data_IF_841641767479
#
_entry.id   IF_841641767479
#
_cell.length_a   1.000
_cell.length_b   1.000
_cell.length_c   1.000
_cell.angle_alpha   90.00
_cell.angle_beta   90.00
_cell.angle_gamma   90.00
#
_symmetry.space_group_name_H-M   'P 1'
#
loop_
_entity.id
_entity.type
_entity.pdbx_description
1 polymer ?
#
# COMPACT_ATOMS: atom_id res chain seq x y z
N UNK A 1 9.89 -28.14 28.90
CA UNK A 1 8.54 -29.48 29.11
C UNK A 1 9.11 -30.48 29.99
N UNK A 2 10.12 -30.50 30.58
CA UNK A 2 10.33 -31.74 31.68
C UNK A 2 9.88 -31.54 33.12
N UNK A 3 9.64 -30.45 33.43
CA UNK A 3 9.48 -29.52 34.16
C UNK A 3 7.84 -29.32 34.34
N UNK A 4 7.33 -29.06 33.39
CA UNK A 4 5.98 -29.29 33.27
C UNK A 4 5.10 -30.86 33.02
N UNK A 5 6.15 -31.63 32.63
CA UNK A 5 5.73 -32.86 32.65
C UNK A 5 5.52 -33.43 33.96
N UNK A 6 6.93 -33.35 34.77
CA UNK A 6 6.75 -33.25 36.60
C UNK A 6 5.76 -32.89 37.37
N UNK A 7 5.24 -32.00 36.97
CA UNK A 7 4.43 -30.93 37.53
C UNK A 7 3.05 -31.49 37.76
N UNK A 8 2.30 -31.92 36.42
CA UNK A 8 1.49 -32.30 35.77
C UNK A 8 1.04 -34.00 36.15
N UNK A 9 1.75 -34.39 35.89
CA UNK A 9 1.46 -36.34 36.11
C UNK A 9 2.65 -37.00 37.12
N UNK A 10 2.96 -36.15 38.18
CA UNK A 10 3.60 -36.46 39.92
C UNK A 10 2.76 -37.61 39.86
N UNK A 11 1.61 -37.71 39.98
CA UNK A 11 1.17 -38.78 40.20
C UNK A 11 -0.01 -39.94 39.08
N UNK A 12 0.68 -39.93 37.69
CA UNK A 12 0.21 -40.78 37.02
C UNK A 12 1.08 -40.95 36.19
N UNK A 13 1.84 -41.79 36.54
CA UNK A 13 3.43 -42.69 35.51
C UNK A 13 3.35 -42.95 34.34
N UNK A 14 1.66 -43.04 33.76
CA UNK A 14 1.33 -43.62 32.61
C UNK A 14 1.38 -42.71 31.95
N UNK A 15 1.24 -41.65 31.94
CA UNK A 15 1.13 -40.04 31.01
C UNK A 15 1.93 -39.37 30.76
N UNK A 16 2.34 -38.82 29.41
CA UNK A 16 3.40 -38.07 29.11
C UNK A 16 2.92 -36.76 28.84
N UNK A 17 3.19 -35.50 29.29
CA UNK A 17 3.28 -33.86 28.96
C UNK A 17 3.93 -33.87 27.92
N UNK A 18 2.91 -33.95 26.58
CA UNK A 18 4.16 -33.55 24.66
C UNK A 18 3.27 -32.69 24.36
N UNK A 19 4.10 -31.48 23.99
CA UNK A 19 3.80 -30.87 23.13
C UNK A 19 4.56 -30.95 21.86
N UNK A 20 3.47 -31.28 20.90
CA UNK A 20 3.50 -31.56 19.14
C UNK A 20 3.10 -30.79 17.96
N UNK A 21 3.45 -30.37 16.75
CA UNK A 21 2.72 -29.89 16.04
C UNK A 21 1.87 -30.98 15.36
N UNK A 22 0.33 -30.45 15.29
CA UNK A 22 -0.72 -31.79 14.12
C UNK A 22 -0.67 -30.76 13.31
N UNK A 23 -0.43 -31.74 12.05
CA UNK A 23 -0.65 -31.04 10.92
C UNK A 23 -2.03 -31.44 10.71
N UNK A 24 -3.23 -30.01 10.89
CA UNK A 24 -4.31 -30.19 10.12
C UNK A 24 -4.83 -28.95 8.88
N UNK A 25 -5.54 -29.46 8.43
CA UNK A 25 -6.46 -28.19 7.38
C UNK A 25 -7.18 -27.62 8.59
N UNK A 26 -7.36 -27.95 9.22
CA UNK A 26 -8.23 -26.88 10.37
C UNK A 26 -6.99 -25.40 11.07
N UNK A 27 -6.07 -25.23 10.53
CA UNK A 27 -5.77 -24.09 10.73
C UNK A 27 -5.94 -22.66 10.71
N UNK A 28 -5.55 -22.06 11.03
CA UNK A 28 -5.71 -20.33 10.95
C UNK A 28 -5.85 -19.72 9.44
N UNK A 29 -4.73 -19.96 9.29
CA UNK A 29 -4.77 -19.64 7.56
C UNK A 29 -6.00 -19.92 6.83
N UNK A 30 -6.39 -21.56 6.86
CA UNK A 30 -7.02 -21.75 5.62
C UNK A 30 -8.32 -21.66 6.75
N UNK A 31 -9.04 -21.36 8.20
CA UNK A 31 -9.77 -20.14 8.48
C UNK A 31 -10.20 -18.88 7.69
N UNK A 32 -8.99 -18.67 7.86
CA UNK A 32 -9.25 -16.96 7.39
C UNK A 32 -9.12 -16.94 6.01
N UNK A 33 -9.08 -17.77 4.99
CA UNK A 33 -9.27 -17.92 3.69
C UNK A 33 -10.79 -18.44 3.54
N UNK A 34 -11.44 -19.21 4.69
CA UNK A 34 -12.96 -19.34 4.68
C UNK A 34 -13.61 -18.50 4.98
N UNK A 35 -13.41 -17.78 5.73
CA UNK A 35 -14.45 -16.16 6.40
C UNK A 35 -14.05 -15.31 5.12
N UNK A 36 -13.27 -15.24 4.30
CA UNK A 36 -13.10 -13.77 3.09
C UNK A 36 -14.00 -14.66 1.90
N UNK A 37 -13.58 -15.87 1.91
CA UNK A 37 -14.24 -16.56 0.91
C UNK A 37 -16.00 -16.50 1.24
N UNK A 38 -16.13 -16.80 2.05
CA UNK A 38 -17.51 -16.30 2.54
C UNK A 38 -18.33 -14.87 2.23
N UNK A 39 -17.74 -14.02 2.60
CA UNK A 39 -18.03 -12.74 2.75
C UNK A 39 -18.02 -12.49 1.73
N UNK A 40 -16.96 -12.76 0.64
CA UNK A 40 -17.21 -12.38 -1.10
C UNK A 40 -18.20 -12.95 -1.53
N UNK A 41 -18.84 -14.39 -1.26
CA UNK A 41 -19.23 -15.37 -1.50
C UNK A 41 -20.89 -13.82 -1.35
N UNK A 42 -21.16 -13.88 -0.21
CA UNK A 42 -22.37 -13.08 0.09
C UNK A 42 -22.29 -11.56 -0.65
N UNK A 43 -21.24 -10.78 -0.74
CA UNK A 43 -21.25 -9.42 -1.49
C UNK A 43 -21.63 -9.47 -2.93
N UNK A 44 -20.92 -10.85 -3.86
CA UNK A 44 -20.44 -10.15 -5.17
C UNK A 44 -22.22 -10.86 -5.80
N UNK A 45 -22.18 -10.14 -6.59
CA UNK A 45 -23.51 -10.61 -8.10
C UNK A 45 -23.18 -11.03 -9.19
N UNK A 46 -21.71 -11.49 -9.10
CA UNK A 46 -20.80 -12.14 -10.65
C UNK A 46 -21.02 -13.54 -10.47
N UNK A 47 -21.94 -14.21 -11.03
CA UNK A 47 -22.14 -15.60 -11.51
C UNK A 47 -21.55 -16.36 -11.44
N UNK A 48 -19.93 -16.30 -12.72
CA UNK A 48 -19.06 -17.17 -12.93
C UNK A 48 -17.94 -16.95 -11.54
N UNK A 49 -17.97 -15.64 -10.88
CA UNK A 49 -17.01 -15.21 -10.03
C UNK A 49 -17.92 -16.20 -8.24
N UNK A 50 -19.00 -16.41 -8.18
CA UNK A 50 -19.62 -17.58 -7.34
C UNK A 50 -19.34 -18.93 -7.67
N UNK A 51 -19.59 -18.98 -8.62
CA UNK A 51 -18.81 -20.35 -9.10
C UNK A 51 -17.42 -20.94 -8.62
N UNK A 52 -16.79 -20.13 -8.80
CA UNK A 52 -15.09 -20.04 -8.22
C UNK A 52 -15.33 -19.86 -6.82
N UNK A 53 -15.43 -19.33 -5.90
CA UNK A 53 -15.45 -19.19 -5.15
C UNK A 53 -16.28 -20.30 -3.93
N UNK A 54 -17.52 -21.23 -4.85
CA UNK A 54 -18.15 -22.32 -4.28
C UNK A 54 -17.33 -23.99 -4.39
N UNK A 55 -16.18 -23.78 -5.44
CA UNK A 55 -15.10 -24.58 -6.26
C UNK A 55 -13.91 -24.65 -4.90
N UNK A 56 -13.95 -23.13 -4.40
CA UNK A 56 -12.62 -23.06 -3.38
C UNK A 56 -12.52 -23.19 -2.07
N UNK A 57 -14.06 -22.75 -1.81
CA UNK A 57 -15.08 -23.20 -0.49
C UNK A 57 -15.54 -24.75 -0.49
N UNK A 58 -15.22 -25.52 -1.24
CA UNK A 58 -15.42 -27.29 -1.41
C UNK A 58 -14.14 -27.84 -0.91
N UNK A 59 -12.85 -27.17 -1.37
CA UNK A 59 -11.43 -27.74 -0.44
C UNK A 59 -11.04 -27.03 1.31
N UNK A 60 -12.34 -26.21 1.63
CA UNK A 60 -12.13 -25.57 2.73
C UNK A 60 -13.29 -26.64 4.07
N UNK A 61 -14.18 -27.43 3.25
CA UNK A 61 -14.96 -28.03 3.44
C UNK A 61 -14.60 -28.37 5.39
N UNK A 62 -14.06 -28.78 5.53
CA UNK A 62 -13.40 -29.83 6.80
C UNK A 62 -12.65 -28.16 7.70
N UNK A 63 -12.56 -27.43 7.39
CA UNK A 63 -12.17 -25.93 7.91
C UNK A 63 -13.28 -25.57 9.09
N UNK A 64 -13.20 -25.01 10.17
CA UNK A 64 -14.43 -24.24 10.87
C UNK A 64 -14.36 -23.02 10.16
N UNK A 65 -15.52 -22.41 10.60
CA UNK A 65 -16.06 -20.74 10.55
C UNK A 65 -15.34 -20.40 11.81
N UNK A 66 -14.80 -19.18 11.72
CA UNK A 66 -14.16 -18.38 13.39
C UNK A 66 -14.16 -17.17 13.17
N UNK A 67 -14.57 -16.17 14.39
CA UNK A 67 -14.69 -15.13 14.42
C UNK A 67 -12.69 -14.50 14.54
N UNK A 68 -12.63 -13.88 13.59
CA UNK A 68 -11.09 -13.24 13.88
C UNK A 68 -11.03 -11.81 14.69
N UNK A 69 -10.29 -11.82 15.44
CA UNK A 69 -10.03 -10.97 16.99
C UNK A 69 -8.83 -10.16 15.96
N UNK A 70 -8.89 -8.85 15.81
CA UNK A 70 -7.75 -7.46 15.64
C UNK A 70 -6.12 -8.78 15.94
N UNK A 71 -5.91 -8.91 16.87
CA UNK A 71 -5.09 -9.62 17.57
C UNK A 71 -4.49 -11.30 16.75
N UNK A 72 -5.49 -12.04 16.36
CA UNK A 72 -5.32 -12.94 16.08
C UNK A 72 -4.97 -12.80 14.49
N UNK A 73 -5.78 -12.22 13.60
CA UNK A 73 -5.33 -11.53 12.39
C UNK A 73 -4.15 -11.48 12.65
N UNK A 74 -3.40 -10.49 12.91
CA UNK A 74 -1.77 -10.61 12.94
C UNK A 74 -1.27 -11.53 13.64
N UNK A 75 -1.64 -12.23 14.41
CA UNK A 75 -0.95 -13.75 15.14
C UNK A 75 -0.41 -15.03 13.71
N UNK A 76 -1.13 -14.52 12.39
CA UNK A 76 -0.85 -15.57 11.42
C UNK A 76 0.39 -15.07 10.91
N UNK A 77 1.61 -16.49 11.23
CA UNK A 77 3.12 -16.22 10.81
C UNK A 77 3.05 -16.87 9.61
N UNK A 78 4.45 -16.59 8.79
CA UNK A 78 4.11 -17.14 7.46
C UNK A 78 5.83 -18.03 7.89
N UNK A 79 6.19 -19.10 6.85
CA UNK A 79 7.36 -19.80 6.72
C UNK A 79 7.08 -20.64 5.89
N UNK A 80 8.55 -21.54 5.00
CA UNK A 80 8.60 -21.91 4.05
C UNK A 80 7.82 -22.72 3.33
N UNK A 81 6.88 -23.09 3.99
CA UNK A 81 5.65 -24.26 3.74
C UNK A 81 4.89 -23.24 2.41
N UNK A 82 4.34 -21.96 3.63
CA UNK A 82 2.96 -21.31 3.14
C UNK A 82 3.21 -19.92 2.90
N UNK A 83 4.55 -19.90 2.60
CA UNK A 83 4.85 -18.61 1.70
C UNK A 83 4.41 -17.71 0.52
N UNK A 84 4.00 -18.85 -0.40
CA UNK A 84 3.39 -18.75 -1.17
C UNK A 84 1.54 -18.06 -1.76
N UNK A 85 1.25 -18.48 0.18
CA UNK A 85 -0.33 -17.54 0.10
C UNK A 85 -0.16 -16.40 0.90
N UNK A 86 0.85 -15.67 0.96
CA UNK A 86 0.76 -14.41 1.61
C UNK A 86 0.39 -13.48 0.87
N UNK A 87 0.40 -13.08 -0.09
CA UNK A 87 -0.62 -12.41 -0.43
C UNK A 87 -2.10 -12.59 -0.67
N UNK A 88 -2.31 -13.76 -0.75
CA UNK A 88 -3.84 -14.07 -0.63
C UNK A 88 -4.24 -13.63 0.71
N UNK A 89 -3.20 -14.26 1.50
CA UNK A 89 -3.83 -14.13 3.35
C UNK A 89 -3.86 -12.76 3.51
N UNK A 90 -3.26 -11.59 3.04
CA UNK A 90 -2.98 -10.42 3.09
C UNK A 90 -4.56 -9.41 2.42
N UNK A 91 -5.10 -10.05 1.40
CA UNK A 91 -6.20 -9.78 1.05
C UNK A 91 -7.30 -10.32 1.97
N UNK A 92 -7.08 -11.83 1.99
CA UNK A 92 -8.31 -12.37 3.24
C UNK A 92 -8.19 -11.36 4.66
N UNK A 93 -7.38 -11.19 4.84
CA UNK A 93 -7.24 -10.64 6.38
C UNK A 93 -7.72 -9.18 5.99
N UNK A 94 -7.70 -8.60 5.51
CA UNK A 94 -8.05 -7.07 4.31
C UNK A 94 -9.92 -6.86 4.56
N UNK A 95 -10.27 -8.26 4.18
CA UNK A 95 -11.70 -8.83 3.45
C UNK A 95 -12.38 -8.91 5.21
N UNK A 96 -12.01 -9.63 6.09
CA UNK A 96 -12.51 -10.42 7.07
C UNK A 96 -12.18 -8.50 8.48
N UNK A 97 -11.18 -8.06 8.37
CA UNK A 97 -11.00 -6.97 8.95
C UNK A 97 -12.11 -5.88 8.84
N UNK A 98 -12.47 -5.94 7.77
CA UNK A 98 -13.14 -4.75 7.15
C UNK A 98 -14.74 -5.19 7.28
N UNK A 99 -14.96 -6.53 7.41
CA UNK A 99 -16.41 -7.19 7.53
C UNK A 99 -16.53 -7.05 9.33
N UNK A 100 -15.66 -7.11 9.89
CA UNK A 100 -15.73 -7.12 11.57
C UNK A 100 -15.90 -5.79 11.88
N UNK A 101 -15.40 -4.86 11.20
CA UNK A 101 -15.97 -3.55 11.48
C UNK A 101 -17.39 -2.86 10.98
N UNK A 102 -17.64 -3.31 9.98
CA UNK A 102 -19.08 -2.71 9.97
C UNK A 102 -20.30 -3.75 10.21
N UNK A 103 -20.02 -4.82 10.85
CA UNK A 103 -20.73 -5.75 11.93
C UNK A 103 -21.12 -5.26 12.95
N UNK A 104 -20.26 -4.25 13.48
CA UNK A 104 -20.11 -3.75 14.69
C UNK A 104 -21.14 -2.26 14.83
N UNK A 105 -21.34 -2.24 13.71
CA UNK A 105 -21.95 -0.94 12.75
C UNK A 105 -23.60 -0.89 12.73
N UNK A 106 -24.55 0.11 13.12
CA UNK A 106 -26.01 -0.52 13.10
C UNK A 106 -26.55 -0.14 11.76
N UNK A 107 -26.65 -1.33 11.01
CA UNK A 107 -27.32 -1.19 9.81
C UNK A 107 -26.74 -0.93 8.69
N UNK A 108 -26.25 -1.59 7.45
CA UNK A 108 -26.18 -1.57 6.19
C UNK A 108 -25.71 -2.50 5.81
N UNK A 109 -26.95 -2.97 5.04
CA UNK A 109 -26.24 -4.28 4.38
C UNK A 109 -24.77 -4.13 2.95
N UNK A 110 -24.19 -3.19 2.93
CA UNK A 110 -23.07 -2.72 2.18
C UNK A 110 -21.68 -3.16 2.40
N UNK A 111 -21.41 -3.99 1.59
CA UNK A 111 -19.85 -4.29 2.10
C UNK A 111 -18.88 -3.44 1.05
N UNK A 112 -18.82 -2.43 2.04
CA UNK A 112 -17.66 -1.44 1.35
C UNK A 112 -16.01 -1.29 1.56
N UNK A 113 -15.08 -1.71 0.64
CA UNK A 113 -13.57 -1.03 1.07
C UNK A 113 -13.46 0.12 0.85
N UNK A 114 -12.91 1.16 1.58
CA UNK A 114 -12.63 2.27 1.66
C UNK A 114 -10.94 2.16 1.93
N UNK A 115 -10.35 1.92 0.56
CA UNK A 115 -9.24 2.75 0.75
C UNK A 115 -8.55 3.80 0.58
N UNK A 116 -7.20 4.35 1.40
CA UNK A 116 -6.57 5.39 1.14
C UNK A 116 -5.95 5.43 -0.30
N UNK A 117 -6.59 6.00 -1.43
CA UNK A 117 -6.39 5.87 -2.47
C UNK A 117 -5.14 6.46 -2.64
N UNK A 118 -4.49 7.56 -1.98
CA UNK A 118 -3.33 8.26 -1.90
C UNK A 118 -2.38 7.06 -1.65
N UNK A 119 -1.95 6.51 -0.32
CA UNK A 119 -0.97 5.58 -0.21
C UNK A 119 -0.62 4.57 -1.43
N UNK A 120 -2.65 3.56 -2.34
CA UNK A 120 -2.37 3.12 -2.49
C UNK A 120 -1.68 3.55 -3.89
N UNK A 121 -2.26 4.39 -4.47
CA UNK A 121 -1.31 5.43 -5.91
C UNK A 121 0.63 5.53 -5.69
N UNK A 122 0.37 5.86 -4.48
CA UNK A 122 2.10 6.35 -4.33
C UNK A 122 2.25 4.68 -4.45
N UNK A 123 1.89 4.00 -3.51
CA UNK A 123 2.20 2.86 -3.57
C UNK A 123 2.57 1.92 -5.08
N UNK A 124 1.98 1.96 -5.42
CA UNK A 124 1.45 1.68 -7.42
C UNK A 124 2.71 2.23 -8.03
N UNK A 125 2.78 3.64 -7.77
CA UNK A 125 3.95 4.22 -8.53
C UNK A 125 5.35 3.87 -8.06
N UNK A 126 5.35 3.19 -6.41
CA UNK A 126 6.56 2.80 -6.39
C UNK A 126 7.21 1.09 -7.00
N UNK A 127 6.35 0.72 -7.31
CA UNK A 127 6.17 -0.41 -7.79
C UNK A 127 6.63 0.10 -9.40
N UNK A 128 6.10 0.48 -9.79
CA UNK A 128 6.40 1.16 -11.12
C UNK A 128 7.82 1.64 -11.26
N UNK A 129 7.97 2.68 -10.93
CA UNK A 129 9.36 3.25 -10.97
C UNK A 129 10.76 2.31 -10.41
N UNK A 130 10.31 1.45 -9.51
CA UNK A 130 10.74 0.32 -9.60
C UNK A 130 11.41 -0.99 -10.58
N UNK A 131 10.32 -0.53 -11.24
CA UNK A 131 10.24 -1.59 -12.88
C UNK A 131 10.91 -0.63 -13.31
N UNK A 132 11.16 0.80 -13.88
CA UNK A 132 11.35 1.19 -14.54
C UNK A 132 12.72 1.28 -14.73
N UNK A 133 13.24 1.92 -13.66
CA UNK A 133 14.30 2.46 -13.79
C UNK A 133 15.25 1.78 -12.22
N UNK A 134 14.75 0.49 -11.69
CA UNK A 134 15.68 -0.25 -10.65
C UNK A 134 15.89 0.64 -9.52
N UNK A 135 15.41 -0.32 -8.44
CA UNK A 135 15.63 0.30 -7.10
C UNK A 135 16.66 0.96 -6.49
N UNK A 136 17.34 0.92 -7.44
CA UNK A 136 19.36 1.29 -6.50
C UNK A 136 19.12 3.26 -6.48
N UNK A 137 17.89 3.58 -7.59
CA UNK A 137 17.95 4.75 -8.04
C UNK A 137 17.00 5.74 -7.21
N UNK A 138 15.91 5.08 -6.61
CA UNK A 138 14.61 5.62 -5.65
C UNK A 138 14.69 5.08 -4.38
N UNK A 139 14.94 6.65 -3.64
CA UNK A 139 14.48 6.14 -2.31
C UNK A 139 13.23 6.80 -2.06
N UNK A 140 12.45 5.71 -1.12
CA UNK A 140 11.20 6.47 -1.19
C UNK A 140 10.62 6.86 0.02
N UNK A 141 10.00 8.04 0.40
CA UNK A 141 9.60 8.24 1.52
C UNK A 141 10.75 9.35 2.32
N UNK A 142 11.88 9.98 1.55
CA UNK A 142 13.20 10.47 2.37
C UNK A 142 12.62 11.34 2.94
N UNK A 143 13.01 11.20 4.54
CA UNK A 143 13.12 12.13 5.49
C UNK A 143 14.12 12.66 6.27
N UNK A 144 15.02 12.87 5.84
CA UNK A 144 16.49 13.37 6.46
C UNK A 144 16.03 15.06 6.48
N UNK A 145 15.30 16.17 5.70
CA UNK A 145 15.78 17.21 5.27
C UNK A 145 14.34 18.10 5.98
N UNK A 146 14.92 19.12 6.56
CA UNK A 146 14.19 19.54 7.80
C UNK A 146 14.07 21.22 6.76
N UNK A 147 13.20 21.75 6.68
CA UNK A 147 12.92 23.16 6.01
C UNK A 147 13.31 24.52 6.79
N UNK A 148 12.97 24.26 8.47
CA UNK A 148 13.52 25.41 9.09
C UNK A 148 14.56 25.19 9.89
N UNK A 149 15.36 26.09 10.93
CA UNK A 149 16.09 26.25 11.78
C UNK A 149 15.73 27.52 12.76
N UNK A 150 15.64 27.11 14.06
CA UNK A 150 15.72 28.35 15.08
C UNK A 150 16.64 29.00 15.24
N UNK A 151 16.97 29.96 14.99
CA UNK A 151 17.99 30.68 14.98
C UNK A 151 18.37 30.62 16.23
N UNK A 152 18.12 30.66 17.51
CA UNK A 152 17.90 30.85 19.19
C UNK A 152 18.65 29.24 19.27
N UNK A 153 17.67 28.47 19.64
CA UNK A 153 18.36 27.08 19.60
C UNK A 153 18.83 25.81 19.11
N UNK A 154 19.31 26.52 17.79
CA UNK A 154 19.87 25.90 16.73
C UNK A 154 18.28 24.62 16.49
N UNK A 155 17.91 24.53 16.36
CA UNK A 155 16.65 23.38 16.30
C UNK A 155 16.17 23.53 15.35
N UNK A 156 16.33 22.52 14.32
CA UNK A 156 15.75 22.10 12.77
C UNK A 156 14.04 21.59 13.43
N UNK A 157 13.25 22.52 11.80
CA UNK A 157 11.84 22.25 12.39
C UNK A 157 11.10 21.52 10.94
N UNK A 158 10.19 20.99 10.91
CA UNK A 158 9.22 21.06 9.47
C UNK A 158 9.85 19.85 8.95
N UNK A 159 9.92 18.71 9.19
CA UNK A 159 10.49 17.58 8.42
C UNK A 159 9.92 17.75 6.78
N UNK A 160 10.52 17.30 5.99
CA UNK A 160 10.49 17.07 4.36
C UNK A 160 10.29 15.97 4.24
N UNK A 161 9.35 15.13 3.55
CA UNK A 161 9.20 13.84 3.30
C UNK A 161 8.46 13.64 1.76
N UNK A 162 9.39 13.88 0.73
CA UNK A 162 8.76 13.80 -0.67
C UNK A 162 8.80 12.38 -0.34
N UNK A 163 7.54 11.86 -1.59
CA UNK A 163 7.15 10.67 -1.81
C UNK A 163 8.59 9.94 -2.68
N UNK A 164 9.00 10.41 -3.67
CA UNK A 164 10.33 9.64 -4.22
C UNK A 164 11.35 10.60 -4.25
N UNK A 165 12.41 10.57 -4.03
CA UNK A 165 13.38 10.86 -4.53
C UNK A 165 14.48 10.33 -5.66
N UNK A 166 14.68 10.57 -6.74
CA UNK A 166 15.19 10.03 -7.77
C UNK A 166 16.55 10.57 -7.99
N UNK A 167 17.64 9.72 -8.51
CA UNK A 167 19.20 10.02 -8.74
C UNK A 167 19.64 11.13 -7.72
N UNK A 168 18.69 11.67 -6.60
CA UNK A 168 19.42 12.68 -5.87
C UNK A 168 18.95 13.99 -6.65
N UNK A 169 18.25 13.85 -8.06
CA UNK A 169 17.87 14.96 -9.11
C UNK A 169 16.60 15.07 -9.46
N UNK A 170 15.80 14.38 -8.85
CA UNK A 170 14.28 14.43 -9.21
C UNK A 170 13.05 14.46 -7.82
N UNK A 171 12.57 14.82 -7.57
CA UNK A 171 11.58 14.73 -6.48
C UNK A 171 10.45 14.11 -7.12
N UNK A 172 9.68 13.05 -7.31
CA UNK A 172 8.28 13.09 -7.50
C UNK A 172 7.52 13.08 -5.72
N UNK A 173 6.30 13.44 -6.16
CA UNK A 173 5.40 13.80 -4.99
C UNK A 173 3.81 13.33 -5.92
N UNK A 174 3.02 11.74 -5.41
CA UNK A 174 1.82 12.13 -5.95
C UNK A 174 0.78 12.20 -5.47
N UNK A 175 -0.26 12.58 -6.28
CA UNK A 175 -1.40 13.47 -5.44
C UNK A 175 -2.85 12.58 -6.65
N UNK A 176 -3.50 11.64 -5.17
CA UNK A 176 -4.71 10.79 -5.75
C UNK A 176 -6.22 12.08 -6.01
N UNK A 177 -5.79 12.90 -6.97
CA UNK A 177 -6.88 13.74 -7.47
C UNK A 177 -6.89 14.38 -9.01
N UNK A 178 -7.76 14.90 -9.28
CA UNK A 178 -7.71 15.53 -10.59
C UNK A 178 -6.78 16.21 -11.02
N UNK A 179 -6.34 16.34 -11.82
CA UNK A 179 -4.83 17.89 -12.37
C UNK A 179 -5.84 18.07 -13.29
N UNK A 180 -7.04 18.66 -13.52
CA UNK A 180 -7.79 19.02 -14.39
C UNK A 180 -9.53 19.19 -13.65
N UNK A 181 -9.94 20.41 -13.89
CA UNK A 181 -10.96 20.83 -13.93
C UNK A 181 -11.88 21.74 -14.81
N UNK A 182 -13.66 21.32 -15.52
CA UNK A 182 -13.75 21.56 -16.26
C UNK A 182 -12.80 21.94 -17.70
N UNK A 183 -12.10 20.54 -17.84
CA UNK A 183 -11.73 20.68 -18.85
C UNK A 183 -9.85 22.02 -18.92
N UNK A 184 -9.51 22.76 -17.92
CA UNK A 184 -8.80 22.90 -17.56
C UNK A 184 -7.83 22.96 -16.33
N UNK A 185 -6.34 23.22 -16.69
CA UNK A 185 -5.67 22.71 -15.54
C UNK A 185 -5.82 23.34 -14.36
N UNK A 186 -5.89 22.50 -13.40
CA UNK A 186 -6.16 22.66 -11.73
C UNK A 186 -4.73 22.37 -11.24
N UNK A 187 -4.27 23.11 -10.51
CA UNK A 187 -3.17 22.77 -9.30
C UNK A 187 -3.99 23.38 -8.17
N UNK A 188 -3.75 22.77 -6.87
CA UNK A 188 -3.81 22.98 -5.25
C UNK A 188 -2.63 24.24 -5.31
N UNK A 189 -2.94 25.31 -4.45
CA UNK A 189 -1.75 26.23 -4.62
C UNK A 189 -0.25 25.31 -2.99
N UNK A 190 -1.45 24.89 -2.52
CA UNK A 190 -0.56 23.93 -1.17
C UNK A 190 0.56 22.89 -2.09
N UNK A 191 -0.14 22.72 -2.94
CA UNK A 191 0.57 21.61 -3.41
C UNK A 191 1.65 22.19 -4.22
N UNK A 192 1.93 23.11 -4.61
CA UNK A 192 3.30 23.89 -5.30
C UNK A 192 3.85 24.81 -4.36
N UNK A 193 3.12 25.17 -3.05
CA UNK A 193 4.05 25.64 -2.25
C UNK A 193 5.01 24.36 -1.58
N UNK A 194 4.60 23.14 -1.17
CA UNK A 194 5.29 21.92 -1.24
C UNK A 194 6.39 21.50 -1.73
N UNK A 195 6.02 21.81 -3.07
CA UNK A 195 7.16 21.24 -4.23
C UNK A 195 8.40 22.30 -4.20
N UNK A 196 7.74 23.77 -4.16
CA UNK A 196 8.77 24.42 -3.72
C UNK A 196 9.59 24.57 -2.49
N UNK A 197 9.02 23.86 -1.29
CA UNK A 197 9.98 23.36 -0.15
C UNK A 197 10.72 22.91 -0.66
N UNK A 198 10.45 21.68 -1.01
CA UNK A 198 11.23 20.51 -1.43
C UNK A 198 12.21 20.89 -2.70
N UNK A 199 11.83 21.89 -3.22
CA UNK A 199 13.01 22.39 -4.93
C UNK A 199 14.35 23.43 -4.02
N UNK A 200 13.58 24.04 -3.07
CA UNK A 200 15.00 24.70 -2.66
C UNK A 200 15.56 24.41 -0.78
N UNK A 201 15.21 23.44 -0.55
CA UNK A 201 15.59 22.55 0.49
C UNK A 201 16.58 21.43 -0.24
N UNK A 202 16.48 20.54 -1.33
CA UNK A 202 17.14 19.82 -1.75
C UNK A 202 18.67 20.68 -2.59
N UNK A 203 19.07 20.71 -2.04
CA UNK A 203 20.21 21.42 -3.33
C UNK A 203 20.30 20.73 -4.90
N UNK A 204 20.57 19.37 -4.41
CA UNK A 204 21.03 18.83 -5.55
C UNK A 204 19.33 18.66 -6.72
N UNK A 205 18.41 18.60 -6.36
CA UNK A 205 17.50 18.62 -7.35
C UNK A 205 17.23 19.82 -7.85
N UNK A 206 16.72 19.10 -9.49
CA UNK A 206 16.75 19.85 -10.38
C UNK A 206 15.38 20.06 -10.77
N UNK A 207 14.48 18.75 -10.86
CA UNK A 207 13.04 18.62 -11.07
C UNK A 207 12.60 18.37 -9.48
N UNK A 208 11.07 19.12 -9.82
CA UNK A 208 9.99 18.33 -8.58
C UNK A 208 9.02 18.30 -9.79
N UNK A 209 8.46 16.88 -9.53
CA UNK A 209 7.41 16.34 -10.46
C UNK A 209 5.97 15.99 -9.61
N UNK A 210 4.88 16.69 -9.15
CA UNK A 210 3.67 16.33 -9.25
C UNK A 210 2.73 14.95 -9.99
N UNK A 211 3.18 14.06 -9.30
CA UNK A 211 2.58 12.90 -10.76
C UNK A 211 0.54 12.65 -9.88
N UNK A 212 -0.10 12.50 -10.98
CA UNK A 212 -1.23 12.89 -11.10
C UNK A 212 -1.95 11.53 -11.76
N UNK A 213 -2.87 10.83 -11.73
CA UNK A 213 -3.85 9.74 -12.40
C UNK A 213 -4.15 10.48 -13.56
N UNK A 214 -4.32 9.80 -14.87
CA UNK A 214 -4.91 10.22 -15.83
C UNK A 214 -6.07 10.07 -15.90
N UNK A 215 -6.80 11.18 -16.12
CA UNK A 215 -8.32 10.90 -16.59
C UNK A 215 -8.93 11.36 -17.82
N UNK A 216 -9.91 11.23 -18.25
CA UNK A 216 -10.20 11.42 -19.67
C UNK A 216 -10.13 12.77 -20.52
N UNK A 217 -9.35 12.50 -21.38
CA UNK A 217 -9.08 14.02 -21.84
C UNK A 217 -7.43 13.98 -22.04
N UNK A 218 -7.03 14.68 -22.95
CA UNK A 218 -5.61 15.38 -23.12
C UNK A 218 -5.39 16.30 -22.08
N UNK A 219 -4.30 16.25 -21.48
CA UNK A 219 -4.05 16.78 -20.57
C UNK A 219 -2.45 17.64 -20.84
N UNK A 220 -2.41 19.23 -20.82
CA UNK A 220 -1.40 19.79 -20.71
C UNK A 220 -0.60 19.47 -19.56
N UNK A 221 0.74 19.01 -19.96
CA UNK A 221 1.73 19.24 -18.66
C UNK A 221 2.30 20.64 -18.64
N UNK A 222 2.13 21.34 -17.63
CA UNK A 222 2.85 22.35 -17.29
C UNK A 222 4.09 22.19 -16.45
N UNK A 223 4.98 23.18 -17.51
CA UNK A 223 6.05 22.87 -16.57
C UNK A 223 6.37 25.06 -16.27
N UNK A 224 7.10 25.11 -15.07
CA UNK A 224 6.87 26.11 -13.95
C UNK A 224 8.55 26.39 -14.10
N UNK A 225 9.57 27.02 -14.09
CA UNK A 225 10.90 27.58 -13.73
C UNK A 225 10.58 28.30 -12.18
N UNK A 226 11.50 28.07 -11.40
CA UNK A 226 11.44 28.31 -10.05
C UNK A 226 12.32 29.74 -9.91
N UNK A 227 11.48 30.68 -9.93
CA UNK A 227 12.11 32.33 -9.78
C UNK A 227 13.95 32.46 -9.17
N UNK A 228 14.50 32.85 -10.31
CA UNK A 228 15.77 32.75 -9.77
C UNK A 228 16.61 31.93 -9.67
N UNK A 229 16.00 30.53 -10.31
CA UNK A 229 17.18 28.95 -10.31
C UNK A 229 17.04 28.82 -11.85
N UNK A 230 17.36 27.95 -12.13
CA UNK A 230 17.33 26.66 -13.17
C UNK A 230 16.54 25.67 -13.12
N UNK A 231 15.96 25.56 -11.61
CA UNK A 231 15.31 24.58 -11.59
C UNK A 231 13.55 24.54 -11.54
N UNK A 232 13.46 23.44 -11.95
CA UNK A 232 11.85 23.27 -12.59
C UNK A 232 10.76 22.70 -11.73
N UNK A 233 9.63 22.85 -11.64
CA UNK A 233 8.60 22.21 -10.97
C UNK A 233 7.33 21.90 -11.96
N UNK A 234 6.75 20.36 -12.24
CA UNK A 234 6.40 20.27 -13.35
C UNK A 234 4.55 19.34 -12.95
N UNK A 235 4.03 19.31 -13.55
CA UNK A 235 2.61 18.34 -13.10
C UNK A 235 2.61 17.51 -14.45
N UNK A 236 2.58 16.30 -13.83
CA UNK A 236 2.39 15.01 -14.98
C UNK A 236 1.31 14.04 -14.53
N UNK A 237 0.60 13.96 -15.79
CA UNK A 237 -0.50 13.08 -15.30
C UNK A 237 0.14 11.65 -16.50
N UNK A 238 -0.30 10.55 -15.11
CA UNK A 238 -0.11 9.13 -15.87
C UNK A 238 -1.01 8.01 -15.80
N UNK A 239 -1.43 7.30 -17.07
CA UNK A 239 -2.20 6.73 -17.01
C UNK A 239 -2.16 5.21 -16.10
N UNK A 240 -3.03 4.65 -15.26
CA UNK A 240 -3.09 3.35 -14.18
C UNK A 240 -3.79 2.52 -14.56
N UNK A 241 -4.15 1.96 -15.76
CA UNK A 241 -5.21 1.58 -16.42
C UNK A 241 -4.46 0.14 -16.77
N UNK A 242 -3.04 0.34 -16.91
CA UNK A 242 -2.08 -0.70 -17.64
C UNK A 242 -0.90 -0.59 -16.76
N UNK A 243 -0.41 -1.69 -15.98
CA UNK A 243 0.80 -1.26 -15.40
C UNK A 243 1.99 -1.00 -16.71
N UNK A 244 1.93 -2.17 -17.62
CA UNK A 244 3.61 -2.28 -18.88
C UNK A 244 3.04 -0.49 -19.30
N UNK A 245 2.05 0.24 -19.54
CA UNK A 245 1.98 1.21 -19.90
C UNK A 245 2.33 2.28 -19.36
N UNK A 246 2.39 2.33 -17.52
CA UNK A 246 2.55 3.19 -16.64
C UNK A 246 4.06 3.21 -16.26
N UNK A 247 4.67 2.11 -16.53
CA UNK A 247 6.38 1.63 -16.41
C UNK A 247 6.84 2.70 -17.81
N UNK A 248 6.18 2.41 -18.88
CA UNK A 248 6.74 3.26 -20.26
C UNK A 248 6.81 4.61 -19.94
N UNK A 249 5.71 5.30 -19.85
CA UNK A 249 5.17 6.75 -19.25
C UNK A 249 6.01 6.82 -17.94
N UNK A 250 6.45 6.44 -17.40
CA UNK A 250 7.44 6.76 -16.06
C UNK A 250 8.73 6.57 -16.87
N UNK A 251 8.59 6.04 -17.57
CA UNK A 251 10.27 6.11 -18.03
C UNK A 251 10.52 7.39 -19.43
N UNK A 252 9.35 7.80 -19.91
CA UNK A 252 9.58 9.03 -20.88
C UNK A 252 9.20 10.31 -20.03
N UNK A 253 8.58 10.03 -18.83
CA UNK A 253 8.56 11.62 -17.91
C UNK A 253 10.12 11.20 -16.80
N UNK A 254 10.48 10.44 -16.99
CA UNK A 254 12.23 10.67 -16.01
C UNK A 254 12.97 11.02 -17.26
N UNK A 255 13.15 10.42 -18.33
CA UNK A 255 14.23 11.02 -19.48
C UNK A 255 13.71 12.27 -20.10
N UNK A 256 12.62 12.93 -20.00
CA UNK A 256 12.42 14.06 -20.24
C UNK A 256 13.34 15.60 -20.12
N UNK A 257 14.46 15.29 -20.98
CA UNK A 257 14.82 16.54 -20.18
C UNK A 257 13.93 18.06 -21.01
N UNK A 258 14.16 18.84 -19.55
CA UNK A 258 13.44 20.23 -19.88
C UNK A 258 14.48 21.09 -20.66
N UNK A 259 14.03 21.26 -22.38
CA UNK A 259 14.84 22.49 -22.61
C UNK A 259 14.66 24.06 -22.34
#
# INVERSE_FOLDING_TARGET
ELSKHIYKNIFQKTKAYCAFDEYTENNSLNQLFKCALLIVKKHTKIHTLKLYLERCLGYLETVDIVHFTEKELKSITFNRRNERFRQAALFANLIVERATIYSKGRGASSFSFLFQMNMLFEKYIEVALQEAIGNNKIISQHAEKRLLRNKKSGRQNILLKPDFVIDNMIIMDTKWKSATNNGRISYVQSDIYQMYAYVTAYKEVQRCILLYPKQEGEVIHPVWEVINTEKTIEMCTIRIDEFSKTVRELKEILQKQVK
#
